data_IF_920651329786
#
_entry.id   IF_920651329786
#
_cell.length_a   1.000
_cell.length_b   1.000
_cell.length_c   1.000
_cell.angle_alpha   90.00
_cell.angle_beta   90.00
_cell.angle_gamma   90.00
#
_symmetry.space_group_name_H-M   'P 1'
#
loop_
_entity.id
_entity.type
_entity.pdbx_description
1 polymer ?
#
# COMPACT_ATOMS: atom_id res chain seq x y z
N UNK A 1 25.15 4.24 14.89
CA UNK A 1 23.79 4.95 14.18
C UNK A 1 22.61 4.35 14.21
N UNK A 2 21.66 4.91 14.62
CA UNK A 2 20.18 4.33 14.59
C UNK A 2 19.70 4.24 13.14
N UNK A 3 19.66 3.13 12.27
CA UNK A 3 19.45 3.51 11.26
C UNK A 3 18.10 2.41 10.89
N UNK A 4 17.08 2.77 10.57
CA UNK A 4 15.64 1.62 10.29
C UNK A 4 15.54 1.52 9.05
N UNK A 5 15.60 -0.02 8.54
CA UNK A 5 15.65 -0.31 7.52
C UNK A 5 13.78 -0.94 7.59
N UNK A 6 13.53 -1.17 6.62
CA UNK A 6 11.89 -1.21 6.17
C UNK A 6 11.98 -1.62 5.02
N UNK A 7 11.34 -3.04 5.30
CA UNK A 7 10.85 -4.53 4.27
C UNK A 7 9.82 -4.47 3.71
N UNK A 8 9.46 -5.04 2.88
CA UNK A 8 7.98 -4.86 2.40
C UNK A 8 7.04 -5.94 2.95
N UNK A 9 7.92 -7.40 3.71
CA UNK A 9 6.95 -9.01 4.33
C UNK A 9 7.74 -9.48 5.40
N UNK A 10 7.06 -9.75 6.03
CA UNK A 10 7.57 -10.23 7.32
C UNK A 10 8.52 -11.45 7.09
N UNK A 11 8.35 -12.11 6.25
CA UNK A 11 9.57 -13.13 5.17
C UNK A 11 10.79 -12.46 5.30
N UNK A 12 10.67 -11.00 4.55
CA UNK A 12 12.29 -10.82 4.41
C UNK A 12 12.63 -9.83 5.92
N UNK A 13 12.20 -9.59 6.43
CA UNK A 13 12.43 -9.10 7.78
C UNK A 13 13.06 -10.52 8.64
N UNK A 14 12.59 -11.79 8.63
CA UNK A 14 12.97 -12.86 9.04
C UNK A 14 14.23 -13.21 8.36
N UNK A 15 14.22 -13.56 7.01
CA UNK A 15 15.81 -13.98 6.50
C UNK A 15 16.46 -12.76 7.07
N UNK A 16 16.37 -11.39 6.63
CA UNK A 16 17.46 -10.40 7.13
C UNK A 16 18.13 -10.14 8.66
N UNK A 17 17.14 -10.73 9.49
CA UNK A 17 17.37 -11.01 10.68
C UNK A 17 18.03 -11.92 11.38
N UNK A 18 18.08 -13.04 10.04
CA UNK A 18 18.64 -14.25 10.23
C UNK A 18 19.84 -14.04 10.28
N UNK A 19 20.57 -13.57 8.66
CA UNK A 19 21.47 -13.34 8.28
C UNK A 19 22.43 -12.58 9.52
N UNK A 20 21.66 -11.50 9.87
CA UNK A 20 22.53 -10.37 10.86
C UNK A 20 22.77 -11.11 12.30
N UNK A 21 22.01 -12.34 12.49
CA UNK A 21 22.44 -12.67 13.71
C UNK A 21 23.96 -13.24 13.73
N UNK A 22 24.92 -13.59 12.57
CA UNK A 22 25.78 -14.18 12.38
C UNK A 22 26.96 -12.87 12.34
N UNK A 23 26.46 -11.90 11.98
CA UNK A 23 27.44 -10.57 12.29
C UNK A 23 27.77 -9.71 13.85
N UNK A 24 28.73 -9.18 13.88
CA UNK A 24 29.08 -8.62 15.37
C UNK A 24 28.71 -7.56 15.16
N UNK A 25 28.06 -6.80 15.79
CA UNK A 25 27.54 -5.10 16.11
C UNK A 25 26.42 -5.09 16.77
N UNK A 26 25.50 -3.46 16.55
CA UNK A 26 24.42 -3.15 16.90
C UNK A 26 23.40 -3.70 15.96
N UNK A 27 22.11 -4.30 16.13
CA UNK A 27 21.46 -4.60 14.90
C UNK A 27 20.34 -2.79 14.19
N UNK A 28 20.24 -2.73 13.28
CA UNK A 28 19.56 -1.63 12.92
C UNK A 28 18.25 -2.07 13.61
N UNK A 29 17.28 -1.19 13.61
CA UNK A 29 15.70 -1.30 13.80
C UNK A 29 15.13 -1.60 12.62
N UNK A 30 14.71 -2.97 12.25
CA UNK A 30 13.97 -3.35 11.37
C UNK A 30 12.02 -3.70 11.52
N UNK A 31 11.46 -2.89 10.46
CA UNK A 31 9.87 -3.32 10.23
C UNK A 31 9.54 -2.81 8.86
N UNK A 32 8.01 -3.37 8.81
CA UNK A 32 7.06 -2.98 7.65
C UNK A 32 6.93 -1.62 7.11
N UNK A 33 6.63 -1.73 6.45
CA UNK A 33 5.94 -0.43 5.54
C UNK A 33 4.64 -0.13 6.63
N UNK A 34 3.71 -0.83 6.87
CA UNK A 34 2.38 -0.75 7.51
C UNK A 34 2.74 -0.39 9.12
N UNK A 35 3.67 -0.90 9.68
CA UNK A 35 4.11 -0.62 11.24
C UNK A 35 4.85 0.62 11.12
N UNK A 36 5.67 0.97 9.87
CA UNK A 36 6.49 2.77 10.14
C UNK A 36 5.16 3.31 9.61
N UNK A 37 4.18 3.87 9.11
CA UNK A 37 3.06 4.90 8.79
C UNK A 37 2.36 4.79 10.09
N UNK A 38 1.90 3.73 10.53
CA UNK A 38 0.89 4.02 11.85
C UNK A 38 1.74 4.58 13.21
N UNK A 39 3.10 4.04 13.30
CA UNK A 39 4.37 5.16 14.08
C UNK A 39 4.67 6.42 13.19
N UNK A 40 4.95 6.65 12.31
CA UNK A 40 5.16 7.96 11.86
C UNK A 40 4.67 8.91 11.39
N UNK A 41 2.58 8.56 11.57
CA UNK A 41 1.76 9.49 11.15
C UNK A 41 1.36 9.61 12.92
N UNK A 42 0.79 10.79 13.16
CA UNK A 42 -0.06 11.46 14.53
C UNK A 42 -1.30 11.73 14.09
N UNK A 43 -2.39 11.44 14.37
CA UNK A 43 -4.19 11.89 14.47
C UNK A 43 -4.76 12.29 15.82
N UNK A 44 -4.06 14.10 15.82
CA UNK A 44 -4.25 14.71 16.80
C UNK A 44 -5.98 14.71 17.22
N UNK A 45 -6.40 14.87 18.53
CA UNK A 45 -7.80 14.89 18.95
C UNK A 45 -8.97 14.05 18.17
N UNK A 46 -8.66 12.53 17.35
CA UNK A 46 -9.52 11.92 17.20
C UNK A 46 -8.97 10.27 16.95
N UNK A 47 -10.30 9.64 17.12
CA UNK A 47 -10.13 7.95 17.62
C UNK A 47 -9.43 7.83 16.03
N UNK A 48 -9.34 6.18 16.07
CA UNK A 48 -10.25 5.91 14.50
C UNK A 48 -10.93 5.26 15.13
N UNK A 49 -12.04 4.91 14.45
CA UNK A 49 -13.71 4.42 14.46
C UNK A 49 -13.00 2.90 14.46
N UNK A 50 -13.86 1.65 15.57
CA UNK A 50 -13.69 0.76 15.68
C UNK A 50 -14.33 -0.21 14.31
N UNK A 51 -14.37 -1.22 14.23
CA UNK A 51 -15.05 -1.81 12.74
C UNK A 51 -16.53 -1.78 12.83
N UNK A 52 -17.00 -2.22 14.10
CA UNK A 52 -18.69 -1.89 13.97
C UNK A 52 -19.10 -1.08 14.11
N UNK A 53 -18.58 0.35 14.62
CA UNK A 53 -19.21 1.62 14.67
C UNK A 53 -18.91 2.09 13.52
N UNK A 54 -17.95 1.70 12.70
CA UNK A 54 -17.55 2.49 11.13
C UNK A 54 -18.99 1.94 10.45
N UNK A 55 -19.23 0.49 10.48
CA UNK A 55 -20.29 -0.05 9.82
C UNK A 55 -21.64 1.13 10.11
N UNK A 56 -22.08 0.93 11.63
CA UNK A 56 -23.60 1.52 11.86
C UNK A 56 -23.64 2.99 11.22
N UNK A 57 -22.34 3.68 11.31
CA UNK A 57 -21.93 5.38 11.25
C UNK A 57 -22.17 5.29 9.49
N UNK A 58 -21.80 4.80 8.63
CA UNK A 58 -21.76 4.72 7.49
C UNK A 58 -23.18 4.12 6.73
N UNK A 59 -24.04 3.58 7.79
CA UNK A 59 -25.45 3.06 7.20
C UNK A 59 -26.44 4.36 7.63
N UNK A 60 -26.35 5.25 8.83
CA UNK A 60 -26.52 5.97 9.19
C UNK A 60 -26.60 7.45 8.31
N UNK A 61 -25.11 7.65 7.32
CA UNK A 61 -24.72 8.19 6.81
C UNK A 61 -25.64 8.18 5.56
N UNK A 62 -25.97 6.91 4.72
CA UNK A 62 -26.66 6.28 4.11
C UNK A 62 -28.04 6.69 3.75
N UNK A 63 -28.85 6.98 5.22
CA UNK A 63 -30.37 7.55 5.10
C UNK A 63 -30.38 8.70 4.51
N UNK A 64 -30.61 8.82 3.11
CA UNK A 64 -30.78 9.54 2.37
C UNK A 64 -31.62 9.31 1.08
N UNK A 65 -32.84 10.08 0.83
CA UNK A 65 -33.13 9.48 -0.43
C UNK A 65 -33.13 9.28 -2.03
N UNK A 66 -31.90 9.93 -2.52
CA UNK A 66 -31.03 9.67 -3.27
C UNK A 66 -30.13 8.49 -3.26
N UNK A 67 -29.96 7.95 -1.93
CA UNK A 67 -28.95 6.84 -1.94
C UNK A 67 -30.12 5.56 -2.46
N UNK A 68 -30.82 5.73 -2.50
CA UNK A 68 -32.15 4.59 -2.72
C UNK A 68 -31.72 3.89 -4.42
N UNK A 69 -31.01 5.03 -5.31
CA UNK A 69 -31.20 4.67 -6.69
C UNK A 69 -29.85 4.03 -6.64
N UNK A 70 -29.26 3.67 -5.87
CA UNK A 70 -27.56 2.76 -5.81
C UNK A 70 -28.36 1.67 -5.92
N UNK A 71 -30.04 0.98 -5.47
CA UNK A 71 -30.23 -0.23 -5.28
C UNK A 71 -29.47 -1.33 -3.74
N UNK A 72 -28.85 -0.78 -3.28
CA UNK A 72 -28.02 -0.79 -2.00
C UNK A 72 -28.86 -1.06 -0.73
N UNK A 73 -29.34 -2.41 0.05
CA UNK A 73 -30.27 -2.70 0.73
C UNK A 73 -29.71 -2.06 2.29
N UNK A 74 -30.23 -1.18 2.70
CA UNK A 74 -29.75 -0.72 4.31
C UNK A 74 -30.72 -1.75 5.02
N UNK A 75 -30.87 -2.57 5.09
CA UNK A 75 -31.06 -3.52 6.04
C UNK A 75 -29.55 -4.14 6.36
N UNK A 76 -29.77 -4.11 8.18
CA UNK A 76 -28.24 -4.37 8.69
C UNK A 76 -27.52 -5.50 7.90
N UNK A 77 -27.87 -6.71 8.18
CA UNK A 77 -27.42 -7.94 7.60
C UNK A 77 -26.95 -7.78 6.34
N UNK A 78 -27.48 -7.34 4.91
CA UNK A 78 -27.06 -6.89 3.92
C UNK A 78 -25.89 -6.04 3.46
N UNK A 79 -26.41 -4.98 3.85
CA UNK A 79 -25.15 -3.93 4.46
C UNK A 79 -23.98 -3.68 5.17
N UNK A 80 -23.71 -4.79 6.10
CA UNK A 80 -23.04 -5.10 6.41
C UNK A 80 -21.68 -5.98 5.75
N UNK A 81 -22.70 -6.73 4.40
CA UNK A 81 -21.49 -7.61 3.44
C UNK A 81 -21.49 -6.98 2.25
N UNK A 82 -21.82 -5.37 2.17
CA UNK A 82 -21.64 -4.80 1.23
C UNK A 82 -21.04 -3.28 1.49
N UNK A 83 -20.66 -2.85 3.01
CA UNK A 83 -19.65 -1.74 2.95
C UNK A 83 -18.38 -2.21 2.68
N UNK A 84 -17.95 -3.20 2.91
CA UNK A 84 -16.60 -3.13 2.55
C UNK A 84 -16.06 -2.76 1.18
N UNK A 85 -16.46 -2.91 0.41
CA UNK A 85 -16.69 -2.52 -1.13
C UNK A 85 -16.78 -1.05 -0.93
N UNK A 86 -17.54 -0.23 -0.02
CA UNK A 86 -17.69 1.63 -0.55
C UNK A 86 -16.57 1.89 0.52
N UNK A 87 -16.17 1.24 1.76
CA UNK A 87 -14.97 1.56 2.21
C UNK A 87 -13.23 1.45 1.88
N UNK A 88 -13.32 0.59 1.22
CA UNK A 88 -12.05 0.16 -0.09
C UNK A 88 -12.23 1.36 -0.90
N UNK A 89 -12.82 1.34 -2.02
CA UNK A 89 -13.43 2.92 -2.91
C UNK A 89 -13.01 3.79 -2.46
N UNK A 90 -13.51 4.55 -0.87
CA UNK A 90 -12.88 5.92 -0.54
C UNK A 90 -11.39 5.69 -0.56
N UNK A 91 -10.96 4.81 0.45
CA UNK A 91 -9.60 4.39 1.19
C UNK A 91 -8.69 4.69 -0.01
N UNK A 92 -9.05 3.70 -1.33
CA UNK A 92 -8.42 3.90 -2.86
C UNK A 92 -8.36 5.81 -3.16
N UNK A 93 -9.17 6.06 -3.18
CA UNK A 93 -9.54 7.59 -3.81
C UNK A 93 -8.67 9.02 -2.69
N UNK A 94 -8.92 8.12 -1.54
CA UNK A 94 -8.14 9.53 -0.54
C UNK A 94 -6.66 8.42 -0.69
N UNK A 95 -6.25 7.60 -0.73
CA UNK A 95 -4.57 7.14 -0.95
C UNK A 95 -4.13 7.16 -2.73
N UNK A 96 -5.01 7.78 -3.49
CA UNK A 96 -4.71 8.10 -4.38
C UNK A 96 -4.55 9.77 -5.04
N UNK A 97 -4.93 10.13 -3.76
CA UNK A 97 -5.34 11.55 -3.69
C UNK A 97 -6.15 11.84 -5.21
N UNK A 98 -7.39 11.12 -5.45
CA UNK A 98 -8.29 11.65 -6.37
C UNK A 98 -9.67 11.89 -5.98
N UNK A 99 -10.14 12.88 -6.50
CA UNK A 99 -11.64 13.51 -6.06
C UNK A 99 -12.54 12.73 -7.08
N UNK A 100 -13.76 13.23 -6.58
CA UNK A 100 -14.82 12.56 -7.04
C UNK A 100 -15.21 13.44 -8.53
N UNK A 101 -14.70 14.49 -8.67
CA UNK A 101 -14.42 15.36 -9.71
C UNK A 101 -13.75 15.27 -10.87
N UNK A 102 -12.84 14.75 -9.83
CA UNK A 102 -11.68 13.88 -11.50
C UNK A 102 -12.14 12.69 -11.84
N UNK A 103 -12.18 11.91 -11.18
CA UNK A 103 -13.03 10.69 -11.35
C UNK A 103 -14.08 10.67 -12.59
N UNK A 104 -15.40 11.89 -12.03
CA UNK A 104 -16.29 11.84 -13.39
C UNK A 104 -15.67 12.52 -15.19
N UNK A 105 -15.13 13.00 -14.63
CA UNK A 105 -14.66 13.53 -16.10
C UNK A 105 -13.83 12.69 -16.59
N UNK A 106 -13.58 11.08 -16.13
CA UNK A 106 -12.62 10.45 -16.45
C UNK A 106 -13.86 9.88 -17.84
N UNK A 107 -13.59 8.96 -19.16
CA UNK A 107 -14.08 8.59 -19.72
C UNK A 107 -14.92 7.27 -19.70
N UNK A 108 -13.91 6.86 -18.61
CA UNK A 108 -14.59 5.11 -18.07
C UNK A 108 -15.61 5.16 -17.34
N UNK A 109 -15.81 6.32 -16.55
CA UNK A 109 -16.65 7.35 -15.66
C UNK A 109 -18.11 7.56 -16.11
N UNK A 110 -17.91 7.75 -17.30
CA UNK A 110 -19.16 8.96 -17.89
C UNK A 110 -20.70 8.77 -17.50
N UNK A 111 -20.46 7.53 -17.57
CA UNK A 111 -22.48 7.01 -17.49
C UNK A 111 -22.57 6.88 -15.45
N UNK A 112 -21.34 6.58 -14.79
CA UNK A 112 -21.73 6.57 -13.77
C UNK A 112 -22.14 8.27 -12.79
N UNK A 113 -21.73 9.41 -13.04
CA UNK A 113 -21.95 10.89 -13.07
C UNK A 113 -23.01 10.74 -11.46
N UNK A 114 -24.00 10.50 -11.84
CA UNK A 114 -25.12 9.92 -10.89
C UNK A 114 -24.80 9.54 -9.50
N UNK A 115 -24.21 8.00 -9.94
CA UNK A 115 -23.87 6.99 -9.02
C UNK A 115 -22.51 7.88 -7.87
N UNK A 116 -21.81 8.51 -8.18
CA UNK A 116 -20.35 9.18 -7.75
C UNK A 116 -21.05 10.26 -6.95
N UNK A 117 -21.96 11.34 -7.26
CA UNK A 117 -22.35 12.68 -6.52
C UNK A 117 -22.95 11.49 -5.31
N UNK A 118 -23.82 10.47 -5.25
CA UNK A 118 -24.05 9.79 -4.69
C UNK A 118 -22.98 9.32 -3.74
N UNK A 119 -22.36 8.68 -3.80
CA UNK A 119 -21.06 8.69 -3.10
C UNK A 119 -20.48 9.28 -2.54
N UNK A 120 -19.88 10.29 -3.56
CA UNK A 120 -19.80 11.26 -2.29
C UNK A 120 -20.52 11.98 -1.13
N UNK A 121 -21.65 12.59 -1.43
CA UNK A 121 -22.61 12.77 -0.50
C UNK A 121 -22.04 11.94 0.70
N UNK A 122 -23.06 10.30 -0.02
CA UNK A 122 -22.55 9.44 0.96
C UNK A 122 -21.46 9.91 2.21
N UNK A 123 -19.78 9.98 1.43
CA UNK A 123 -18.75 9.96 2.02
C UNK A 123 -18.51 11.67 3.23
N UNK A 124 -18.96 12.45 2.46
CA UNK A 124 -19.45 13.55 3.36
C UNK A 124 -20.33 13.57 4.61
N UNK A 125 -21.85 13.10 4.37
CA UNK A 125 -22.61 12.74 5.50
C UNK A 125 -21.64 11.48 6.11
N UNK A 126 -20.57 10.78 6.03
CA UNK A 126 -20.15 9.65 7.21
C UNK A 126 -19.24 11.03 7.84
N UNK A 127 -18.32 11.69 7.19
CA UNK A 127 -17.27 12.33 8.09
C UNK A 127 -17.63 13.32 8.88
N UNK A 128 -19.02 13.84 8.55
CA UNK A 128 -19.62 14.63 9.57
C UNK A 128 -19.83 13.92 10.77
N UNK A 129 -20.62 12.42 10.81
CA UNK A 129 -20.94 11.64 12.11
C UNK A 129 -19.80 11.03 12.29
N UNK A 130 -18.57 11.26 11.94
CA UNK A 130 -16.89 10.96 12.33
C UNK A 130 -16.82 12.14 13.07
N UNK A 131 -17.04 13.23 12.62
CA UNK A 131 -15.90 14.46 13.36
C UNK A 131 -17.08 14.62 14.89
N UNK A 132 -18.58 14.63 14.67
CA UNK A 132 -19.54 14.61 15.62
C UNK A 132 -19.04 13.75 16.96
N UNK A 133 -18.71 12.81 16.97
CA UNK A 133 -17.94 12.07 17.50
C UNK A 133 -16.71 11.81 17.88
N UNK A 134 -15.64 12.73 17.72
CA UNK A 134 -14.44 12.29 17.83
C UNK A 134 -13.43 11.79 17.32
N UNK A 135 -14.36 10.58 15.92
CA UNK A 135 -13.99 9.83 15.41
C UNK A 135 -12.83 9.71 13.77
N UNK A 136 -12.24 9.37 13.62
CA UNK A 136 -11.96 9.50 11.97
C UNK A 136 -11.58 7.89 11.27
N UNK A 137 -11.34 7.99 10.31
CA UNK A 137 -11.36 6.62 9.53
C UNK A 137 -10.28 6.82 8.63
N UNK A 138 -10.21 5.41 8.08
CA UNK A 138 -8.45 5.57 7.29
C UNK A 138 -8.77 6.29 6.02
N UNK A 139 -10.10 6.53 5.31
CA UNK A 139 -9.95 7.21 4.08
C UNK A 139 -10.55 8.29 4.43
N UNK A 140 -10.02 9.72 5.75
CA UNK A 140 -9.46 10.28 6.03
C UNK A 140 -8.00 10.68 7.07
N UNK A 141 -7.47 9.96 6.71
CA UNK A 141 -6.17 10.00 6.93
C UNK A 141 -5.28 11.11 6.59
N UNK A 142 -4.98 10.65 5.63
CA UNK A 142 -4.01 11.84 4.54
C UNK A 142 -4.80 13.63 4.90
N UNK A 143 -6.05 13.44 5.43
CA UNK A 143 -6.38 15.15 5.48
C UNK A 143 -6.02 15.62 6.77
N UNK A 144 -5.85 14.46 7.96
CA UNK A 144 -5.83 15.11 9.50
C UNK A 144 -4.64 14.71 10.15
N UNK A 145 -3.42 13.64 9.10
CA UNK A 145 -2.15 13.64 9.54
C UNK A 145 -1.11 14.46 10.17
N UNK A 146 -0.61 14.32 11.15
CA UNK A 146 0.79 14.74 11.13
C UNK A 146 2.05 13.88 11.40
N UNK A 147 3.25 14.01 10.79
CA UNK A 147 4.40 13.46 10.62
C UNK A 147 4.55 13.51 12.29
N UNK A 148 4.76 12.06 12.88
CA UNK A 148 5.32 12.31 14.22
C UNK A 148 6.89 11.89 14.41
N UNK A 149 7.64 13.28 14.58
CA UNK A 149 8.67 13.92 14.14
C UNK A 149 9.59 13.56 15.33
N UNK A 150 9.31 13.37 16.89
CA UNK A 150 10.15 12.51 17.88
C UNK A 150 10.87 10.79 17.27
N UNK A 151 9.56 10.03 16.56
CA UNK A 151 9.82 8.96 15.53
C UNK A 151 10.90 8.95 15.19
N UNK A 152 10.43 10.02 13.70
CA UNK A 152 10.81 9.96 12.57
C UNK A 152 12.58 10.26 13.07
N UNK A 153 12.80 11.66 13.64
CA UNK A 153 14.39 11.99 13.85
C UNK A 153 14.64 11.24 15.26
N UNK A 154 14.42 10.61 15.18
CA UNK A 154 14.76 9.36 16.14
C UNK A 154 15.80 8.36 15.56
N UNK A 155 15.49 8.35 14.11
CA UNK A 155 16.70 7.60 13.32
C UNK A 155 17.95 8.67 12.94
N UNK A 156 18.95 8.10 12.39
CA UNK A 156 19.71 9.55 11.34
C UNK A 156 19.92 8.90 10.10
N UNK A 157 19.39 7.76 9.48
CA UNK A 157 18.97 7.76 8.47
C UNK A 157 17.61 6.41 8.13
N UNK A 158 17.16 6.68 7.30
CA UNK A 158 16.00 5.91 7.03
C UNK A 158 16.26 4.98 5.14
N UNK A 159 16.17 3.76 5.61
CA UNK A 159 16.11 2.74 4.43
C UNK A 159 14.93 1.88 3.47
N UNK A 160 14.74 1.83 2.81
CA UNK A 160 14.03 1.30 2.24
C UNK A 160 13.89 0.40 1.06
N UNK A 161 13.45 -1.04 1.20
CA UNK A 161 13.59 -2.35 0.23
C UNK A 161 11.68 -2.40 -0.16
N UNK A 162 11.64 -1.42 -1.08
CA UNK A 162 10.49 -1.09 -1.97
C UNK A 162 10.20 -2.46 -2.94
N UNK A 163 9.21 -2.98 -2.46
CA UNK A 163 8.33 -3.88 -3.39
C UNK A 163 6.85 -3.67 -3.88
N UNK A 164 6.48 -3.55 -5.17
CA UNK A 164 4.96 -3.07 -5.52
C UNK A 164 5.20 -1.61 -5.80
N UNK A 165 4.23 -0.98 -5.45
CA UNK A 165 3.75 0.15 -5.76
C UNK A 165 2.97 1.11 -4.59
N UNK A 166 3.70 2.31 -4.49
CA UNK A 166 3.49 3.18 -3.48
C UNK A 166 2.20 4.12 -4.30
N UNK A 167 1.13 4.24 -3.43
CA UNK A 167 0.15 5.59 -4.00
C UNK A 167 0.38 6.70 -3.45
N UNK A 168 -0.23 7.87 -3.96
CA UNK A 168 0.23 9.04 -4.21
C UNK A 168 0.32 9.32 -2.61
N UNK A 169 -0.56 9.20 -1.69
CA UNK A 169 -0.52 9.55 0.00
C UNK A 169 0.80 8.73 0.32
N UNK A 170 1.00 7.53 -0.19
CA UNK A 170 2.57 6.97 0.66
C UNK A 170 3.62 7.63 -0.15
N UNK A 171 3.75 8.08 -1.31
CA UNK A 171 5.02 8.66 -2.05
C UNK A 171 5.33 9.91 -1.09
N UNK A 172 4.17 10.83 -1.25
CA UNK A 172 4.07 12.15 -0.02
C UNK A 172 4.27 12.33 1.24
N UNK A 173 4.05 11.22 1.82
CA UNK A 173 4.78 10.60 3.31
C UNK A 173 6.22 10.79 3.05
N UNK A 174 6.64 10.02 2.60
CA UNK A 174 7.81 9.38 2.19
C UNK A 174 8.57 10.94 2.30
N UNK A 175 8.03 11.46 0.88
CA UNK A 175 8.74 12.87 0.44
C UNK A 175 8.82 13.93 1.78
N UNK A 176 7.86 14.00 2.84
CA UNK A 176 8.03 14.87 3.79
C UNK A 176 8.97 14.38 4.69
N UNK A 177 9.03 13.22 5.15
CA UNK A 177 10.00 12.39 5.85
C UNK A 177 11.36 12.82 5.42
N UNK A 178 11.52 12.23 3.87
CA UNK A 178 12.96 13.13 3.41
C UNK A 178 12.97 14.03 3.89
N UNK A 179 12.81 14.70 3.94
CA UNK A 179 12.86 16.72 4.26
C UNK A 179 13.44 16.30 5.96
N UNK A 180 13.07 15.87 7.09
CA UNK A 180 13.63 15.55 8.12
C UNK A 180 14.89 14.76 8.75
N UNK A 181 14.83 13.33 7.90
CA UNK A 181 16.23 12.48 7.97
C UNK A 181 16.18 12.08 6.74
N UNK A 182 17.56 11.49 5.95
CA UNK A 182 18.44 11.13 5.10
C UNK A 182 17.20 9.73 4.48
N UNK A 183 16.61 9.87 3.50
CA UNK A 183 15.77 8.40 3.25
C UNK A 183 16.73 8.34 1.67
N UNK A 184 16.67 6.84 1.76
CA UNK A 184 17.07 6.03 0.42
C UNK A 184 15.98 5.12 0.60
N UNK A 185 15.99 4.60 -0.77
CA UNK A 185 15.08 3.63 -1.54
C UNK A 185 15.91 2.17 -2.13
N UNK A 186 15.63 1.06 -2.13
CA UNK A 186 16.21 0.13 -3.09
C UNK A 186 14.68 -0.70 -4.25
N UNK A 187 14.89 -0.29 -5.03
CA UNK A 187 13.93 -0.61 -5.80
C UNK A 187 14.45 -0.97 -7.10
N UNK A 188 13.80 -2.35 -7.57
CA UNK A 188 13.82 -3.12 -8.91
C UNK A 188 12.94 -2.52 -10.03
N UNK A 189 13.57 -2.12 -10.86
CA UNK A 189 12.57 -1.48 -12.53
C UNK A 189 12.19 -2.64 -13.13
N UNK A 190 11.43 -2.59 -13.90
CA UNK A 190 11.19 -3.74 -14.89
C UNK A 190 10.20 -3.24 -16.05
N UNK A 191 9.71 -3.49 -16.69
CA UNK A 191 8.70 -2.95 -18.06
C UNK A 191 7.18 -3.59 -17.14
N UNK A 192 7.01 -4.38 -16.37
CA UNK A 192 5.99 -4.28 -15.14
C UNK A 192 5.78 -3.53 -14.59
N UNK A 193 6.41 -2.24 -13.86
CA UNK A 193 6.43 -1.57 -12.71
C UNK A 193 7.05 -0.19 -13.21
N UNK A 194 6.44 0.29 -14.76
CA UNK A 194 6.87 1.78 -15.58
C UNK A 194 6.17 2.93 -14.55
N UNK A 195 5.01 3.00 -14.47
CA UNK A 195 4.26 3.81 -12.96
C UNK A 195 4.59 4.27 -11.97
N UNK A 196 5.43 3.46 -11.75
CA UNK A 196 5.73 3.69 -10.41
C UNK A 196 7.45 4.56 -10.75
N UNK A 197 8.10 4.65 -11.63
CA UNK A 197 9.24 4.80 -12.36
C UNK A 197 8.65 6.18 -13.06
N UNK A 198 7.69 6.27 -13.50
CA UNK A 198 6.71 7.81 -13.93
C UNK A 198 6.83 8.33 -12.56
N UNK A 199 6.35 7.79 -11.71
CA UNK A 199 6.71 8.69 -10.07
C UNK A 199 7.66 9.30 -9.73
N UNK A 200 8.53 8.52 -9.36
CA UNK A 200 9.89 8.76 -9.11
C UNK A 200 10.22 10.06 -10.53
N UNK A 201 10.36 9.74 -11.58
CA UNK A 201 10.58 10.81 -12.76
C UNK A 201 9.85 12.08 -12.47
N UNK A 202 9.12 12.12 -11.88
CA UNK A 202 8.05 13.60 -11.53
C UNK A 202 8.43 14.12 -10.37
N UNK A 203 9.47 13.50 -9.28
CA UNK A 203 9.97 14.14 -8.09
C UNK A 203 11.20 14.10 -8.91
N UNK A 204 11.96 14.34 -9.64
CA UNK A 204 12.88 14.36 -10.70
C UNK A 204 14.14 13.46 -10.34
N UNK A 205 13.52 11.85 -10.18
CA UNK A 205 14.30 10.77 -10.12
C UNK A 205 13.96 9.80 -10.91
N UNK A 206 15.11 10.16 -12.12
CA UNK A 206 14.97 9.15 -13.19
C UNK A 206 15.92 7.95 -12.96
N UNK A 207 15.03 6.60 -13.23
CA UNK A 207 15.61 5.65 -12.87
C UNK A 207 15.89 4.51 -14.03
N UNK A 208 16.60 4.11 -14.30
CA UNK A 208 17.04 3.42 -15.28
C UNK A 208 15.89 1.83 -15.37
N UNK A 209 15.53 1.13 -16.73
CA UNK A 209 14.84 0.23 -16.71
C UNK A 209 15.73 -1.05 -16.43
N UNK A 210 14.80 -2.11 -15.60
CA UNK A 210 15.74 -3.49 -15.91
C UNK A 210 16.73 -3.31 -15.28
N UNK A 211 16.60 -2.86 -14.07
CA UNK A 211 17.63 -2.71 -12.99
C UNK A 211 17.36 -2.54 -11.63
N UNK A 212 18.49 -3.24 -10.60
CA UNK A 212 18.43 -2.95 -9.68
C UNK A 212 18.68 -1.52 -8.97
N UNK A 213 18.22 -0.62 -8.54
CA UNK A 213 18.82 0.58 -8.59
C UNK A 213 18.30 0.80 -6.70
N UNK A 214 19.17 2.02 -6.19
CA UNK A 214 19.62 2.32 -5.14
C UNK A 214 19.82 3.57 -5.39
N UNK A 215 18.54 4.36 -4.54
CA UNK A 215 18.66 6.37 -4.73
C UNK A 215 18.06 6.79 -3.71
N UNK A 216 18.53 8.21 -3.39
CA UNK A 216 17.86 9.14 -2.23
C UNK A 216 17.00 9.98 -2.56
N UNK A 217 15.87 9.42 -1.97
CA UNK A 217 14.70 10.28 -1.81
C UNK A 217 14.74 12.42 -1.62
N UNK A 218 16.27 11.98 -0.52
CA UNK A 218 16.47 13.36 0.17
C UNK A 218 16.75 14.11 -0.76
N UNK A 219 18.08 13.84 -1.62
CA UNK A 219 19.48 14.45 -2.82
C UNK A 219 18.74 14.42 -4.10
N UNK A 220 17.98 13.34 -4.11
CA UNK A 220 16.54 13.53 -5.30
C UNK A 220 17.57 12.78 -6.33
N UNK A 221 19.00 11.52 -6.17
CA UNK A 221 19.74 11.23 -7.01
C UNK A 221 19.83 9.43 -6.90
N UNK A 222 19.77 9.18 -7.78
CA UNK A 222 20.74 7.78 -8.11
C UNK A 222 21.81 7.73 -7.50
N UNK A 223 22.13 6.57 -6.35
CA UNK A 223 22.82 6.34 -5.87
C UNK A 223 24.21 4.91 -6.52
N UNK A 224 22.94 4.32 -6.93
CA UNK A 224 23.90 3.17 -7.25
C UNK A 224 22.87 1.88 -8.35
N UNK A 225 23.23 1.97 -9.57
CA UNK A 225 22.46 1.08 -10.36
C UNK A 225 23.44 -0.36 -10.81
N UNK A 226 22.57 -1.24 -10.96
CA UNK A 226 23.06 -2.65 -11.67
C UNK A 226 21.81 -3.19 -12.44
N UNK A 227 22.33 -3.72 -13.84
CA UNK A 227 21.67 -4.77 -14.62
C UNK A 227 20.98 -5.60 -13.78
N UNK A 228 19.22 -5.55 -14.49
CA UNK A 228 18.66 -7.03 -13.61
C UNK A 228 18.74 -7.76 -14.89
N UNK A 229 20.06 -9.40 -14.43
CA UNK A 229 20.17 -10.02 -15.75
C UNK A 229 19.23 -10.87 -15.16
N UNK A 230 18.36 -11.10 -14.41
CA UNK A 230 17.27 -12.19 -13.92
C UNK A 230 16.42 -12.88 -15.14
N UNK A 231 16.21 -13.97 -15.25
CA UNK A 231 15.40 -14.71 -16.92
C UNK A 231 14.61 -15.19 -16.07
N UNK A 232 13.60 -15.39 -16.45
CA UNK A 232 12.79 -16.60 -16.07
C UNK A 232 12.23 -17.60 -17.04
N UNK A 233 12.73 -18.85 -16.74
CA UNK A 233 12.43 -19.78 -18.01
C UNK A 233 11.01 -20.74 -17.27
N UNK A 234 10.22 -19.89 -18.15
CA UNK A 234 8.53 -19.99 -17.52
C UNK A 234 8.56 -21.41 -18.90
N UNK A 235 7.76 -22.68 -18.05
CA UNK A 235 6.81 -23.86 -18.63
C UNK A 235 5.30 -23.18 -18.45
N UNK A 236 4.51 -22.97 -19.58
CA UNK A 236 2.96 -23.00 -19.77
C UNK A 236 2.62 -24.46 -20.02
N UNK A 237 1.45 -24.49 -18.54
CA UNK A 237 0.65 -25.81 -19.05
C UNK A 237 -0.61 -25.80 -18.62
N UNK A 238 -1.87 -26.38 -20.17
CA UNK A 238 -2.94 -26.63 -19.89
C UNK A 238 -3.32 -27.66 -19.30
N UNK A 239 -4.50 -27.68 -19.18
CA UNK A 239 -5.40 -29.42 -18.57
C UNK A 239 -6.71 -29.14 -18.88
N UNK A 240 -7.41 -30.31 -18.54
CA UNK A 240 -8.64 -30.38 -19.47
C UNK A 240 -9.25 -30.07 -18.14
N UNK A 241 -9.50 -30.11 -16.73
CA UNK A 241 -10.21 -29.94 -15.34
C UNK A 241 -9.34 -29.31 -14.51
N UNK A 242 -9.90 -28.68 -13.79
CA UNK A 242 -9.76 -27.37 -13.18
C UNK A 242 -8.41 -28.28 -11.82
N UNK A 243 -9.19 -29.54 -11.65
CA UNK A 243 -8.17 -30.44 -10.09
C UNK A 243 -6.99 -30.67 -11.06
N UNK A 244 -6.70 -30.74 -12.12
CA UNK A 244 -5.59 -31.50 -12.19
C UNK A 244 -4.36 -30.83 -12.43
N UNK A 245 -4.45 -29.26 -12.13
CA UNK A 245 -3.61 -28.27 -11.86
C UNK A 245 -3.01 -28.70 -10.78
N UNK A 246 -3.69 -29.46 -9.74
CA UNK A 246 -3.11 -29.58 -8.32
C UNK A 246 -1.98 -30.90 -8.74
N UNK A 247 -2.21 -32.11 -9.51
CA UNK A 247 -1.46 -33.28 -10.03
C UNK A 247 0.13 -32.66 -10.74
N UNK A 248 -0.24 -31.11 -11.63
CA UNK A 248 0.76 -30.71 -11.60
C UNK A 248 1.51 -30.21 -10.84
N UNK A 249 0.96 -29.18 -9.73
CA UNK A 249 1.85 -28.73 -9.22
C UNK A 249 3.03 -29.70 -8.44
N UNK A 250 2.52 -30.78 -7.47
CA UNK A 250 2.99 -31.70 -7.22
C UNK A 250 4.39 -32.37 -7.75
N UNK A 251 3.84 -32.84 -9.04
CA UNK A 251 5.01 -33.30 -10.11
C UNK A 251 6.19 -32.31 -10.04
N UNK A 252 5.87 -30.88 -10.19
CA UNK A 252 7.24 -30.19 -10.64
C UNK A 252 7.57 -29.86 -9.14
N UNK A 253 6.54 -29.73 -8.15
CA UNK A 253 7.44 -29.50 -6.71
C UNK A 253 8.92 -30.98 -6.55
N UNK A 254 7.62 -31.84 -6.39
CA UNK A 254 8.99 -33.34 -6.36
C UNK A 254 10.32 -33.14 -7.65
N UNK A 255 9.86 -32.91 -8.44
CA UNK A 255 11.10 -32.57 -9.17
C UNK A 255 11.98 -31.92 -8.81
N UNK A 256 11.59 -30.25 -7.92
CA UNK A 256 12.97 -29.18 -7.64
C UNK A 256 13.06 -29.96 -6.59
N UNK A 257 12.11 -30.65 -5.71
CA UNK A 257 13.13 -31.46 -4.57
C UNK A 257 14.07 -32.06 -4.63
N UNK A 258 13.76 -33.04 -5.77
CA UNK A 258 14.60 -34.18 -6.18
C UNK A 258 16.09 -33.24 -6.84
N UNK A 259 15.70 -32.87 -7.30
CA UNK A 259 16.60 -31.70 -7.94
C UNK A 259 17.78 -30.84 -6.90
N UNK A 260 17.28 -30.75 -5.76
CA UNK A 260 17.90 -30.41 -4.25
C UNK A 260 17.73 -29.09 -4.47
N UNK A 261 16.14 -28.59 -4.60
CA UNK A 261 15.87 -27.16 -4.04
C UNK A 261 15.35 -27.71 -2.52
N UNK A 262 15.70 -27.19 -2.08
CA UNK A 262 15.23 -26.83 -0.36
C UNK A 262 13.67 -26.88 -0.46
N UNK A 263 12.54 -27.38 0.16
CA UNK A 263 11.27 -27.25 -0.07
C UNK A 263 10.41 -25.98 0.58
N UNK A 264 11.60 -25.25 1.53
CA UNK A 264 11.31 -23.55 2.18
C UNK A 264 11.72 -23.04 0.80
N UNK A 265 12.59 -23.23 0.26
CA UNK A 265 12.38 -22.19 -1.20
C UNK A 265 11.40 -21.92 -2.47
N UNK A 266 10.54 -23.14 -2.06
CA UNK A 266 9.38 -23.33 -3.38
C UNK A 266 8.19 -22.76 -3.24
N UNK A 267 7.84 -21.38 -4.14
CA UNK A 267 6.58 -20.83 -3.61
C UNK A 267 5.65 -20.83 -5.02
#
# INVERSE_FOLDING_TARGET
MNQLHIYPTSRALRTVSQNQKETVGFLPTLMRMDEFEQRGILLENKIQIDPLQRILLLRKAANFDAFESLKLDLSLVRFFTKSDALFKFFEELSAEDVSFDTLAQADAYAEFGTHLEILERLLENYRTLLESHGFTDKAFVPLYYKLNEGFISSYESIEIHLEGYLSHFELSLLEEVSKQVPLSIHYTTSKFNFKMQERFETLGIKLPTNAHTHFSLTDKKVLSQTHNKESIDAKVYTVGEREEQIAIAFREIDKMVHAGIPAEEIV
#
